data_IF_155256128070
#
_entry.id   IF_155256128070
#
_cell.length_a   1.000
_cell.length_b   1.000
_cell.length_c   1.000
_cell.angle_alpha   90.00
_cell.angle_beta   90.00
_cell.angle_gamma   90.00
#
_symmetry.space_group_name_H-M   'P 1'
#
loop_
_entity.id
_entity.type
_entity.pdbx_description
1 polymer ?
#
# COMPACT_ATOMS: atom_id res chain seq x y z
N UNK A 1 10.40 -16.07 -3.38
CA UNK A 1 9.86 -15.38 -4.07
C UNK A 1 9.53 -14.35 -4.59
N UNK A 2 10.38 -12.92 -4.08
CA UNK A 2 9.58 -11.99 -3.82
C UNK A 2 8.88 -10.87 -4.89
N UNK A 3 7.76 -11.24 -5.16
CA UNK A 3 6.82 -10.19 -6.42
C UNK A 3 7.01 -8.59 -6.25
N UNK A 4 6.75 -7.78 -7.12
CA UNK A 4 7.28 -6.39 -7.74
C UNK A 4 5.30 -6.22 -7.87
N UNK A 5 4.66 -5.50 -7.53
CA UNK A 5 3.59 -4.98 -8.09
C UNK A 5 3.02 -3.35 -7.71
N UNK A 6 2.77 -2.79 -8.76
CA UNK A 6 2.66 -1.26 -8.83
C UNK A 6 0.80 -1.02 -9.20
N UNK A 7 0.42 -0.47 -8.55
CA UNK A 7 -0.91 0.09 -8.88
C UNK A 7 -1.09 1.32 -9.01
N UNK A 8 -1.81 1.95 -10.18
CA UNK A 8 -1.50 3.01 -10.56
C UNK A 8 -2.82 3.88 -11.41
N UNK A 9 -3.39 4.93 -10.84
CA UNK A 9 -4.54 5.65 -11.41
C UNK A 9 -6.28 4.72 -10.77
N UNK A 10 -6.20 4.12 -9.91
CA UNK A 10 -7.29 2.93 -9.13
C UNK A 10 -7.69 3.91 -7.86
N UNK A 11 -9.12 5.09 -8.53
CA UNK A 11 -10.21 4.83 -7.66
C UNK A 11 -11.15 3.77 -7.03
N UNK A 12 -10.81 2.84 -6.06
CA UNK A 12 -10.88 2.11 -5.42
C UNK A 12 -11.14 1.89 -3.69
N UNK A 13 -11.77 1.00 -2.84
CA UNK A 13 -11.14 -0.14 -1.34
C UNK A 13 -10.32 -0.87 -2.09
N UNK A 14 -9.49 -1.49 -1.77
CA UNK A 14 -8.46 -1.76 -1.80
C UNK A 14 -7.71 -3.20 -0.44
N UNK A 15 -8.15 -4.11 -0.39
CA UNK A 15 -7.58 -4.96 1.15
C UNK A 15 -6.52 -6.05 -0.10
N UNK A 16 -5.11 -5.97 1.28
CA UNK A 16 -4.23 -6.90 0.56
C UNK A 16 -4.51 -7.52 2.17
N UNK A 17 -3.78 -9.01 1.77
CA UNK A 17 -3.63 -9.93 3.14
C UNK A 17 -2.81 -10.89 3.18
N UNK A 18 -1.85 -11.55 3.70
CA UNK A 18 -0.88 -12.20 3.81
C UNK A 18 0.25 -12.54 2.67
N UNK A 19 0.77 -11.08 2.14
CA UNK A 19 1.41 -10.42 1.43
C UNK A 19 3.27 -10.37 1.37
N UNK A 20 3.67 -10.75 0.69
CA UNK A 20 5.59 -10.92 0.60
C UNK A 20 6.35 -10.13 -0.65
N UNK A 21 5.94 -8.68 -0.88
CA UNK A 21 6.09 -8.05 -2.04
C UNK A 21 7.40 -7.18 -1.78
N UNK A 22 7.06 -6.25 -3.03
CA UNK A 22 7.66 -5.26 -2.94
C UNK A 22 5.94 -4.55 -3.71
N UNK A 23 5.83 -3.44 -2.65
CA UNK A 23 4.50 -2.60 -3.20
C UNK A 23 4.57 -1.48 -3.60
N UNK A 24 4.50 -0.60 -5.05
CA UNK A 24 3.80 0.53 -4.70
C UNK A 24 2.52 1.10 -5.07
N UNK A 25 2.36 2.12 -4.81
CA UNK A 25 0.78 2.56 -4.76
C UNK A 25 0.79 3.98 -5.48
N UNK A 26 0.26 4.64 -6.49
CA UNK A 26 0.12 5.54 -6.49
C UNK A 26 -1.17 6.32 -7.18
N UNK A 27 -1.94 6.14 -6.15
CA UNK A 27 -3.57 6.47 -6.42
C UNK A 27 -4.16 7.14 -5.18
N UNK A 28 -5.65 7.85 -4.92
CA UNK A 28 -6.55 8.18 -4.49
C UNK A 28 -7.67 6.75 -3.79
N UNK A 29 -6.94 5.87 -3.07
CA UNK A 29 -7.81 4.99 -2.64
C UNK A 29 -7.59 4.53 -0.66
N UNK A 30 -9.01 4.30 -0.64
CA UNK A 30 -9.18 3.29 1.17
C UNK A 30 -8.33 1.77 0.80
N UNK A 31 -7.50 1.77 1.53
CA UNK A 31 -6.32 1.05 1.79
C UNK A 31 -6.26 0.31 3.26
N UNK A 32 -6.78 -1.02 2.89
CA UNK A 32 -6.17 -2.01 4.23
C UNK A 32 -5.25 -2.89 4.22
N UNK A 33 -4.42 -3.45 4.85
CA UNK A 33 -3.38 -4.09 4.49
C UNK A 33 -3.39 -5.45 5.89
N UNK A 34 -3.06 -6.22 5.84
CA UNK A 34 -3.47 -7.48 7.05
C UNK A 34 -2.02 -8.34 6.91
N UNK A 35 -1.80 -8.81 7.64
CA UNK A 35 -0.23 -9.35 7.86
C UNK A 35 0.72 -9.68 6.97
N UNK A 36 1.17 -8.62 6.36
CA UNK A 36 2.38 -8.12 5.26
C UNK A 36 3.34 -8.15 6.21
N UNK A 37 4.55 -9.11 5.14
CA UNK A 37 5.80 -8.74 5.20
C UNK A 37 6.60 -8.38 4.04
N UNK A 38 6.47 -6.65 3.98
CA UNK A 38 6.94 -6.25 2.98
C UNK A 38 7.46 -4.87 2.50
N UNK A 39 8.03 -4.31 1.74
CA UNK A 39 8.13 -2.78 1.55
C UNK A 39 6.84 -2.41 0.34
N UNK A 40 6.19 -0.88 0.94
CA UNK A 40 5.17 -0.58 0.97
C UNK A 40 5.69 1.07 0.43
N UNK A 41 5.40 1.64 -0.90
CA UNK A 41 5.79 3.12 -1.05
C UNK A 41 3.95 3.31 -1.78
N UNK A 42 3.91 4.71 -1.37
CA UNK A 42 3.02 5.45 -1.44
C UNK A 42 3.04 6.43 -1.71
N UNK A 43 2.49 7.23 -3.43
CA UNK A 43 2.87 8.28 -3.50
C UNK A 43 1.44 9.16 -4.27
N UNK A 44 1.56 10.24 -4.38
CA UNK A 44 0.39 11.03 -4.69
C UNK A 44 -1.19 10.33 -3.92
N UNK A 45 -0.91 10.24 -2.57
CA UNK A 45 -2.01 9.81 -1.80
C UNK A 45 -3.31 10.65 -1.50
N UNK A 46 -4.71 10.95 -1.45
CA UNK A 46 -5.56 11.44 -0.88
C UNK A 46 -6.89 10.52 -0.64
N UNK A 47 -5.87 9.67 0.21
CA UNK A 47 -7.36 8.69 1.07
C UNK A 47 -6.80 8.04 2.34
N UNK A 48 -7.54 6.92 3.11
CA UNK A 48 -6.99 6.62 4.40
C UNK A 48 -6.19 5.36 4.40
N UNK A 49 -5.52 5.25 4.87
CA UNK A 49 -4.48 4.24 4.84
C UNK A 49 -4.41 3.33 6.33
N UNK A 50 -4.88 2.01 6.78
CA UNK A 50 -5.02 1.22 7.89
C UNK A 50 -3.73 0.06 7.90
N UNK A 51 -3.16 -0.13 8.80
CA UNK A 51 -2.47 -1.52 8.44
C UNK A 51 -2.76 -2.42 9.85
N UNK A 52 -2.58 -3.54 9.46
CA UNK A 52 -2.41 -4.46 10.98
C UNK A 52 -1.51 -5.81 10.42
N UNK A 53 -0.86 -6.09 11.92
CA UNK A 53 0.16 -6.86 11.74
C UNK A 53 1.47 -7.31 10.93
N UNK A 54 1.88 -5.80 10.52
CA UNK A 54 2.96 -5.24 9.80
C UNK A 54 4.02 -5.99 9.93
N UNK A 55 5.23 -6.82 9.30
CA UNK A 55 6.34 -6.81 9.33
C UNK A 55 7.20 -6.31 8.05
N UNK A 56 6.77 -4.41 7.84
CA UNK A 56 7.22 -3.63 6.82
C UNK A 56 7.64 -2.62 7.05
N UNK A 57 8.64 -2.38 5.86
CA UNK A 57 9.23 -0.96 5.81
C UNK A 57 8.15 -0.32 4.70
N UNK A 58 7.65 0.69 5.67
CA UNK A 58 6.95 1.91 4.88
C UNK A 58 6.76 3.13 4.62
N UNK A 59 6.83 3.50 3.21
CA UNK A 59 7.16 5.68 3.32
C UNK A 59 5.65 6.01 2.35
N UNK A 60 5.44 7.17 2.68
CA UNK A 60 4.72 7.79 2.27
C UNK A 60 5.49 9.04 1.47
N UNK A 61 5.00 9.55 0.57
CA UNK A 61 5.41 10.54 -0.26
C UNK A 61 4.23 11.52 -0.66
N UNK A 62 4.14 12.72 -1.34
CA UNK A 62 3.02 13.79 -1.07
C UNK A 62 1.76 13.37 -1.28
N UNK A 63 1.65 13.10 0.26
CA UNK A 63 0.36 12.88 0.70
C UNK A 63 -0.84 14.08 0.85
N UNK A 64 -1.87 14.17 0.13
CA UNK A 64 -2.51 15.70 0.40
C UNK A 64 -3.15 15.24 1.22
N UNK A 65 -3.72 15.73 2.70
CA UNK A 65 -4.68 15.43 3.57
C UNK A 65 -6.27 16.13 3.09
#
# INVERSE_FOLDING_TARGET
MGAYVTFDEMGAYVTFDDMKAYVTFDMKAYLTFDDMKVYVTFDEMGAYVTFDEIGAYVTFDDMKA
#
